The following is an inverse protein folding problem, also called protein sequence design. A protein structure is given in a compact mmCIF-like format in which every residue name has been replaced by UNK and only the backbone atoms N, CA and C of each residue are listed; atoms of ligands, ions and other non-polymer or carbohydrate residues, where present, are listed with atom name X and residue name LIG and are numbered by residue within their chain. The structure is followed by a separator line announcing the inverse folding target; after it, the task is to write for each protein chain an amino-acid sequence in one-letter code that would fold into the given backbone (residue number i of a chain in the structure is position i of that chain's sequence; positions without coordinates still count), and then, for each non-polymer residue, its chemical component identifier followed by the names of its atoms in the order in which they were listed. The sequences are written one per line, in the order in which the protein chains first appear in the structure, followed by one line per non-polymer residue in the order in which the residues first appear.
data_IF_973106308895
#
_entry.id   IF_973106308895
#
_cell.length_a   1.000
_cell.length_b   1.000
_cell.length_c   1.000
_cell.angle_alpha   90.00
_cell.angle_beta   90.00
_cell.angle_gamma   90.00
#
_symmetry.space_group_name_H-M   'P 1'
#
loop_
_entity.id
_entity.type
_entity.pdbx_description
1 polymer ?
#
# COMPACT_ATOMS: atom_id res chain seq x y z
N UNK A 1 2.09 -4.86 -20.73
CA UNK A 1 3.74 -5.31 -20.94
C UNK A 1 3.88 -4.45 -22.17
N UNK A 2 4.50 -3.30 -22.12
CA UNK A 2 5.41 -2.95 -23.23
C UNK A 2 6.86 -3.47 -23.33
N UNK A 3 7.30 -3.78 -24.51
CA UNK A 3 8.29 -4.40 -25.09
C UNK A 3 9.55 -3.66 -25.20
N UNK A 4 10.98 -4.19 -24.41
CA UNK A 4 12.80 -2.90 -24.25
C UNK A 4 12.20 -2.21 -25.13
N UNK A 5 12.12 -2.97 -26.96
CA UNK A 5 12.45 -1.77 -27.84
C UNK A 5 11.58 -0.62 -28.27
N UNK A 6 9.96 -0.83 -27.54
CA UNK A 6 8.97 -0.32 -27.27
C UNK A 6 9.29 1.17 -26.33
N UNK A 7 9.42 0.50 -24.67
CA UNK A 7 10.11 1.58 -24.13
C UNK A 7 11.39 2.68 -24.14
N UNK A 8 12.19 2.38 -25.40
CA UNK A 8 13.08 2.86 -26.21
C UNK A 8 12.82 3.79 -26.96
N UNK A 9 11.33 4.01 -27.17
CA UNK A 9 10.27 5.22 -27.65
C UNK A 9 9.98 5.71 -27.43
N UNK A 10 10.05 5.49 -25.21
CA UNK A 10 8.75 6.31 -25.11
C UNK A 10 9.94 7.52 -24.90
N UNK A 11 9.08 8.75 -24.70
CA UNK A 11 9.44 10.24 -24.41
C UNK A 11 8.71 10.95 -23.27
N UNK A 12 9.83 11.35 -22.32
CA UNK A 12 9.48 11.93 -21.57
C UNK A 12 9.15 13.52 -21.36
N UNK A 13 9.38 13.75 -22.68
CA UNK A 13 9.38 15.41 -23.17
C UNK A 13 7.56 15.54 -23.48
N UNK A 14 7.18 14.51 -24.68
CA UNK A 14 6.25 14.53 -24.88
C UNK A 14 5.11 14.04 -23.66
N UNK A 15 5.14 13.79 -22.82
CA UNK A 15 4.43 13.13 -21.29
C UNK A 15 4.68 14.78 -20.55
N UNK A 16 5.50 14.97 -20.84
CA UNK A 16 6.16 16.75 -19.70
C UNK A 16 5.21 17.64 -20.37
N UNK A 17 5.11 17.79 -21.95
CA UNK A 17 4.65 19.13 -22.59
C UNK A 17 2.70 18.85 -22.30
N UNK A 18 2.50 17.11 -22.37
CA UNK A 18 0.75 17.17 -21.43
C UNK A 18 0.52 17.21 -20.76
N UNK A 19 2.02 17.18 -19.47
CA UNK A 19 1.94 17.55 -18.28
C UNK A 19 1.64 19.73 -18.00
N UNK A 20 2.43 20.11 -19.28
CA UNK A 20 2.26 21.41 -19.03
C UNK A 20 0.79 22.12 -19.37
N UNK A 21 0.13 21.29 -20.63
CA UNK A 21 -1.34 21.54 -20.46
C UNK A 21 -1.96 21.50 -19.31
N UNK A 22 -2.07 20.33 -18.85
CA UNK A 22 -2.79 20.23 -17.34
C UNK A 22 -2.82 21.23 -16.72
N UNK A 23 -1.27 21.42 -16.36
CA UNK A 23 -0.98 22.19 -15.33
C UNK A 23 -1.82 23.92 -15.49
N UNK A 24 -1.70 24.12 -16.85
CA UNK A 24 -2.04 25.33 -17.20
C UNK A 24 -3.98 25.57 -16.84
N UNK A 25 -4.53 24.34 -17.89
CA UNK A 25 -5.96 23.99 -17.14
C UNK A 25 -6.28 23.98 -16.14
N UNK A 26 -6.03 23.20 -15.22
CA UNK A 26 -5.98 23.73 -13.46
C UNK A 26 -5.90 24.80 -13.30
N UNK A 27 -4.64 25.66 -13.32
CA UNK A 27 -4.49 27.41 -13.15
C UNK A 27 -5.69 27.68 -13.70
N UNK A 28 -6.15 27.87 -14.79
CA UNK A 28 -7.00 28.05 -15.46
C UNK A 28 -8.90 28.14 -14.60
N UNK A 29 -8.58 26.96 -14.20
CA UNK A 29 -9.93 26.81 -13.59
C UNK A 29 -10.13 27.34 -12.27
N UNK A 30 -8.53 26.99 -11.74
CA UNK A 30 -8.63 27.69 -10.36
C UNK A 30 -8.75 29.16 -9.59
N UNK A 31 -8.24 29.78 -11.30
CA UNK A 31 -8.21 30.96 -11.12
C UNK A 31 -9.83 31.58 -11.20
N UNK A 32 -10.44 31.09 -11.52
CA UNK A 32 -11.84 31.21 -11.34
C UNK A 32 -13.04 31.12 -10.41
N UNK A 33 -11.96 30.96 -9.21
CA UNK A 33 -12.27 31.43 -7.79
C UNK A 33 -13.37 32.66 -7.56
N UNK A 34 -12.44 33.82 -7.81
CA UNK A 34 -13.19 35.41 -7.65
C UNK A 34 -14.01 35.27 -8.20
N UNK A 35 -14.56 34.77 -9.80
CA UNK A 35 -15.50 34.93 -10.64
C UNK A 35 -17.08 34.58 -10.18
N UNK A 36 -16.68 33.54 -9.58
CA UNK A 36 -17.87 32.35 -9.01
C UNK A 36 -18.15 33.12 -7.72
N UNK A 37 -17.30 33.54 -6.71
CA UNK A 37 -17.33 34.01 -5.65
C UNK A 37 -18.29 35.63 -5.46
N UNK A 38 -17.93 36.15 -6.39
CA UNK A 38 -18.13 37.23 -7.46
C UNK A 38 -20.22 37.42 -7.93
N UNK A 39 -20.20 36.22 -8.45
CA UNK A 39 -21.48 35.84 -9.10
C UNK A 39 -22.59 35.55 -7.87
N UNK A 40 -21.93 35.89 -6.74
CA UNK A 40 -23.28 35.63 -5.48
C UNK A 40 -24.14 36.63 -5.61
N UNK A 41 -25.51 35.89 -5.35
CA UNK A 41 -27.11 36.35 -5.28
C UNK A 41 -26.89 37.48 -4.08
N UNK A 42 -27.02 39.26 -4.54
CA UNK A 42 -27.40 40.20 -3.95
C UNK A 42 -27.98 39.59 -2.13
N UNK A 43 -27.64 39.76 -1.03
CA UNK A 43 -28.14 39.66 0.02
C UNK A 43 -29.99 40.40 0.07
N UNK A 44 -30.10 41.21 -0.53
CA UNK A 44 -30.96 41.80 -0.80
C UNK A 44 -32.32 41.64 -2.06
N UNK A 45 -31.83 40.13 -2.56
CA UNK A 45 -32.57 39.77 -3.25
C UNK A 45 -33.26 38.50 -3.14
N UNK A 46 -34.47 38.56 -2.83
CA UNK A 46 -35.28 37.41 -1.78
C UNK A 46 -36.45 36.48 -2.52
N UNK A 47 -36.77 35.34 -2.31
CA UNK A 47 -37.71 34.83 -3.19
C UNK A 47 -37.34 33.70 -3.71
N UNK A 48 -38.17 32.87 -4.64
CA UNK A 48 -38.21 31.32 -5.05
C UNK A 48 -37.10 31.85 -6.50
N UNK A 49 -36.96 33.13 -6.80
CA UNK A 49 -35.98 32.82 -8.30
C UNK A 49 -34.52 33.24 -7.55
N UNK A 50 -34.24 34.03 -6.53
CA UNK A 50 -32.83 34.34 -5.77
C UNK A 50 -32.82 32.66 -5.33
N UNK A 51 -33.27 31.73 -4.67
CA UNK A 51 -32.92 30.59 -3.76
C UNK A 51 -32.68 29.38 -5.20
N UNK A 52 -33.23 30.03 -6.25
CA UNK A 52 -32.83 28.83 -7.93
C UNK A 52 -31.83 29.58 -8.07
N UNK A 53 -31.88 31.35 -8.19
CA UNK A 53 -30.22 31.08 -8.79
C UNK A 53 -29.40 30.84 -7.74
N UNK A 54 -29.70 30.45 -6.53
CA UNK A 54 -28.17 30.34 -5.57
C UNK A 54 -27.83 28.55 -6.01
N UNK A 55 -29.42 28.17 -6.19
CA UNK A 55 -29.04 26.72 -6.32
C UNK A 55 -28.16 26.02 -7.58
N UNK A 56 -28.56 26.92 -8.31
CA UNK A 56 -27.52 27.05 -9.57
C UNK A 56 -26.28 27.19 -10.00
N UNK A 57 -25.61 27.60 -8.95
CA UNK A 57 -24.65 28.70 -8.75
C UNK A 57 -23.78 28.12 -7.80
N UNK A 58 -24.28 26.94 -6.88
CA UNK A 58 -23.96 25.95 -5.85
C UNK A 58 -23.61 25.02 -6.91
N UNK A 59 -24.23 24.26 -7.80
CA UNK A 59 -23.95 23.03 -8.86
C UNK A 59 -22.80 23.21 -9.89
N UNK A 60 -22.89 24.64 -10.26
CA UNK A 60 -21.95 24.84 -11.45
C UNK A 60 -20.74 25.55 -10.33
N UNK A 61 -20.40 25.42 -8.57
CA UNK A 61 -19.64 25.50 -8.10
C UNK A 61 -18.84 23.71 -8.24
N UNK A 62 -20.06 23.53 -7.72
CA UNK A 62 -19.67 21.81 -7.82
C UNK A 62 -19.09 20.90 -9.13
N UNK A 63 -19.73 21.99 -10.02
CA UNK A 63 -19.22 21.02 -11.29
C UNK A 63 -17.66 21.69 -11.62
N UNK A 64 -17.32 22.66 -11.29
CA UNK A 64 -15.82 23.34 -11.53
C UNK A 64 -14.67 23.19 -10.16
N UNK A 65 -15.57 22.29 -9.43
CA UNK A 65 -14.82 22.13 -7.77
C UNK A 65 -14.08 20.90 -8.53
N UNK A 66 -14.95 19.54 -9.24
CA UNK A 66 -14.44 18.42 -9.82
C UNK A 66 -13.43 18.56 -10.92
N UNK A 67 -13.93 19.28 -11.88
CA UNK A 67 -13.55 20.02 -12.41
C UNK A 67 -11.39 20.36 -12.34
N UNK A 68 -11.72 20.85 -11.20
CA UNK A 68 -10.47 21.36 -10.67
C UNK A 68 -9.40 20.08 -10.18
N UNK A 69 -10.32 19.09 -9.58
CA UNK A 69 -9.52 18.16 -8.99
C UNK A 69 -9.27 17.12 -10.34
N UNK A 70 -9.78 16.64 -10.99
CA UNK A 70 -9.99 15.93 -12.59
C UNK A 70 -8.40 16.47 -13.35
N UNK A 71 -8.20 17.78 -13.44
CA UNK A 71 -7.27 18.58 -14.07
C UNK A 71 -5.84 18.46 -13.54
N UNK A 72 -6.10 18.90 -12.34
CA UNK A 72 -4.85 18.40 -11.27
C UNK A 72 -4.18 16.89 -10.70
N UNK A 73 -5.12 16.05 -10.54
CA UNK A 73 -5.18 14.69 -10.59
C UNK A 73 -4.30 14.39 -11.31
N UNK A 74 -4.67 14.56 -12.89
CA UNK A 74 -3.93 14.60 -14.31
C UNK A 74 -2.89 14.73 -14.58
N UNK A 75 -2.62 16.31 -13.95
CA UNK A 75 -1.51 16.98 -13.94
C UNK A 75 -0.56 16.16 -13.23
N UNK A 76 -1.07 15.69 -11.86
CA UNK A 76 0.39 15.25 -11.38
C UNK A 76 0.54 13.39 -11.98
N UNK A 77 -0.09 12.94 -11.96
CA UNK A 77 -0.18 11.94 -12.86
C UNK A 77 0.84 11.70 -14.22
N UNK A 78 0.79 13.01 -14.99
CA UNK A 78 1.76 12.80 -16.18
C UNK A 78 2.84 13.60 -15.71
N UNK A 79 3.27 14.77 -14.80
CA UNK A 79 4.38 14.88 -13.88
C UNK A 79 5.40 13.84 -13.39
N UNK A 80 4.65 12.95 -12.96
CA UNK A 80 5.06 11.99 -12.28
C UNK A 80 5.42 10.87 -13.46
N UNK A 81 4.99 10.40 -14.22
CA UNK A 81 5.01 9.96 -15.70
C UNK A 81 6.17 10.13 -16.29
N UNK A 82 6.21 11.72 -16.54
CA UNK A 82 7.43 12.04 -17.03
C UNK A 82 9.06 11.92 -16.60
N UNK A 83 9.19 12.13 -15.19
CA UNK A 83 9.65 11.81 -13.92
C UNK A 83 10.24 10.44 -14.15
N UNK A 84 9.50 9.36 -14.20
CA UNK A 84 9.53 8.23 -13.98
C UNK A 84 10.17 7.56 -15.60
N UNK A 85 10.02 7.83 -16.67
CA UNK A 85 10.07 7.47 -17.77
C UNK A 85 11.41 8.32 -18.43
N UNK A 86 11.78 9.39 -17.61
CA UNK A 86 12.72 10.15 -17.97
C UNK A 86 14.09 9.25 -17.08
N UNK A 87 13.80 8.68 -15.87
CA UNK A 87 14.22 7.82 -15.34
C UNK A 87 14.55 6.19 -15.67
N UNK A 88 13.75 6.09 -16.15
CA UNK A 88 13.23 4.56 -16.89
C UNK A 88 14.71 4.54 -17.86
N UNK A 89 14.27 5.34 -19.10
CA UNK A 89 14.93 5.69 -20.21
C UNK A 89 16.66 5.95 -20.14
N UNK A 90 16.76 6.08 -18.83
CA UNK A 90 18.57 6.37 -18.32
C UNK A 90 18.73 4.72 -18.00
N UNK A 91 18.22 4.39 -16.86
CA UNK A 91 18.61 2.95 -17.09
C UNK A 91 18.55 2.11 -18.23
N UNK A 92 17.61 2.30 -18.97
CA UNK A 92 17.76 1.35 -20.46
C UNK A 92 18.81 1.35 -21.32
N UNK A 93 19.02 3.07 -21.00
CA UNK A 93 20.91 3.26 -22.00
C UNK A 93 21.83 2.76 -21.43
N UNK A 94 21.72 2.75 -19.73
CA UNK A 94 22.89 2.19 -18.65
C UNK A 94 23.22 0.82 -19.36
N UNK A 95 21.94 -0.09 -19.02
CA UNK A 95 22.06 -1.79 -19.67
C UNK A 95 22.16 -1.50 -20.55
N UNK A 96 21.99 -1.01 -21.92
CA UNK A 96 22.33 -0.84 -23.03
C UNK A 96 24.12 -0.40 -23.17
N UNK A 97 24.80 0.14 -22.59
CA UNK A 97 25.77 0.71 -22.64
C UNK A 97 26.58 -0.64 -21.93
N UNK A 98 26.15 -1.44 -20.80
CA UNK A 98 26.94 -2.38 -20.11
C UNK A 98 26.79 -3.42 -21.21
N UNK A 99 25.74 -3.78 -21.59
CA UNK A 99 25.61 -5.39 -22.14
C UNK A 99 26.33 -4.77 -23.81
N UNK A 100 26.66 -4.16 -24.48
CA UNK A 100 27.62 -3.54 -25.58
C UNK A 100 29.05 -3.66 -25.10
N UNK A 101 29.35 -3.08 -23.82
CA UNK A 101 30.61 -3.16 -23.55
C UNK A 101 31.41 -4.82 -22.98
N UNK A 102 30.13 -5.96 -22.70
CA UNK A 102 30.64 -7.23 -22.64
C UNK A 102 30.17 -7.86 -23.72
N UNK A 103 30.00 -7.86 -24.84
CA UNK A 103 29.69 -8.45 -26.26
C UNK A 103 28.17 -8.64 -25.96
N UNK A 104 27.08 -8.26 -25.72
CA UNK A 104 25.88 -9.34 -25.28
C UNK A 104 25.01 -7.30 -25.95
N UNK A 105 23.43 -8.02 -26.51
CA UNK A 105 23.00 -7.11 -27.02
C UNK A 105 21.48 -8.19 -26.46
N UNK A 106 20.54 -6.53 -26.11
CA UNK A 106 19.27 -6.85 -24.98
C UNK A 106 18.56 -6.72 -26.34
N UNK A 107 17.48 -7.17 -26.47
CA UNK A 107 16.31 -7.57 -27.54
C UNK A 107 15.36 -7.73 -27.59
N UNK A 108 13.98 -7.18 -27.37
CA UNK A 108 12.67 -7.60 -26.93
C UNK A 108 12.56 -8.15 -25.33
N UNK A 109 12.94 -7.83 -24.19
CA UNK A 109 13.48 -8.38 -22.91
C UNK A 109 14.54 -9.65 -23.49
N UNK A 110 14.99 -10.13 -24.20
CA UNK A 110 16.33 -11.36 -24.25
C UNK A 110 17.76 -10.77 -24.33
N UNK A 111 18.50 -10.88 -22.90
CA UNK A 111 19.72 -10.91 -23.04
C UNK A 111 20.60 -12.04 -24.22
N UNK A 112 21.30 -11.40 -25.60
CA UNK A 112 21.63 -12.27 -26.89
C UNK A 112 23.35 -11.72 -26.28
N UNK A 113 24.17 -13.33 -26.13
CA UNK A 113 25.12 -13.20 -26.34
C UNK A 113 25.65 -13.24 -27.69
N UNK A 114 26.64 -12.34 -28.12
CA UNK A 114 26.79 -11.25 -29.30
C UNK A 114 28.80 -11.43 -29.59
N UNK A 115 28.98 -12.48 -28.57
CA UNK A 115 30.68 -12.74 -28.70
C UNK A 115 30.97 -14.25 -29.62
N UNK A 116 31.34 -14.07 -30.63
CA UNK A 116 31.99 -15.17 -31.36
C UNK A 116 33.25 -16.12 -31.66
N UNK A 117 33.05 -16.47 -30.03
CA UNK A 117 34.19 -17.46 -29.31
C UNK A 117 35.59 -16.64 -29.09
N UNK A 118 35.69 -15.00 -29.47
CA UNK A 118 36.81 -14.49 -28.96
C UNK A 118 36.25 -13.36 -27.94
N UNK A 119 36.40 -13.56 -26.78
CA UNK A 119 35.82 -12.90 -25.58
C UNK A 119 37.51 -12.88 -24.75
N UNK A 120 37.57 -11.45 -24.54
CA UNK A 120 38.43 -11.44 -23.40
C UNK A 120 38.34 -11.47 -22.31
N UNK A 121 36.74 -11.45 -21.80
CA UNK A 121 36.59 -11.51 -20.70
C UNK A 121 36.05 -13.17 -20.51
N UNK A 122 37.09 -13.83 -19.15
CA UNK A 122 36.39 -14.89 -18.19
C UNK A 122 34.63 -15.44 -18.55
N UNK A 123 34.64 -16.08 -18.49
CA UNK A 123 33.14 -17.01 -18.57
C UNK A 123 32.55 -16.82 -17.30
N UNK A 124 33.14 -16.77 -16.01
CA UNK A 124 32.19 -16.22 -14.74
C UNK A 124 32.32 -14.93 -14.98
N UNK A 125 32.70 -14.44 -15.12
CA UNK A 125 32.44 -12.75 -15.74
C UNK A 125 31.80 -12.48 -16.40
N UNK A 126 31.30 -13.42 -17.74
CA UNK A 126 30.46 -13.13 -18.80
C UNK A 126 28.97 -13.41 -17.99
N UNK A 127 29.01 -14.55 -17.37
CA UNK A 127 27.83 -15.23 -16.51
C UNK A 127 27.33 -14.51 -15.62
N UNK A 128 28.30 -13.56 -14.56
CA UNK A 128 28.13 -12.71 -14.06
C UNK A 128 26.90 -11.22 -14.66
N UNK A 129 27.79 -10.76 -15.45
CA UNK A 129 27.25 -9.73 -16.35
C UNK A 129 25.45 -9.90 -16.99
N UNK A 130 25.64 -11.36 -17.30
CA UNK A 130 24.50 -11.64 -18.00
C UNK A 130 23.76 -11.69 -17.07
N UNK A 131 24.06 -12.12 -15.77
CA UNK A 131 22.83 -12.23 -14.87
C UNK A 131 22.30 -10.80 -13.97
N UNK A 132 23.40 -10.03 -13.95
CA UNK A 132 22.80 -8.40 -13.92
C UNK A 132 22.27 -8.03 -15.19
N UNK A 133 22.19 -7.84 -16.42
CA UNK A 133 21.40 -7.56 -17.33
C UNK A 133 20.00 -8.39 -17.44
N UNK A 134 19.95 -9.44 -17.19
CA UNK A 134 18.75 -10.00 -16.99
C UNK A 134 17.91 -9.80 -16.31
N UNK A 135 18.39 -9.50 -14.67
CA UNK A 135 17.54 -9.02 -13.29
C UNK A 135 17.39 -7.45 -13.25
N UNK A 136 18.05 -6.55 -14.07
CA UNK A 136 17.77 -4.98 -14.53
C UNK A 136 17.06 -4.97 -15.83
N UNK A 137 17.19 -6.00 -16.63
CA UNK A 137 15.92 -6.13 -17.86
C UNK A 137 14.48 -6.70 -17.22
N UNK A 138 14.46 -7.36 -16.52
CA UNK A 138 13.20 -7.73 -16.17
C UNK A 138 12.85 -6.38 -14.64
N UNK A 139 13.77 -5.69 -14.27
CA UNK A 139 13.31 -4.33 -13.29
C UNK A 139 12.71 -3.56 -14.39
N UNK A 140 13.58 -3.10 -15.62
CA UNK A 140 13.31 -2.20 -16.77
C UNK A 140 11.65 -2.29 -17.24
N UNK A 141 11.47 -3.74 -17.75
CA UNK A 141 9.51 -3.86 -17.94
C UNK A 141 8.69 -3.90 -17.07
N UNK A 142 8.89 -4.07 -16.03
CA UNK A 142 8.07 -4.08 -14.54
C UNK A 142 7.77 -2.57 -14.10
N UNK A 143 9.02 -1.92 -13.97
CA UNK A 143 8.75 -0.45 -13.93
C UNK A 143 8.02 0.12 -15.03
N UNK A 144 8.19 -0.49 -16.12
CA UNK A 144 7.60 0.08 -17.86
C UNK A 144 5.92 -0.19 -17.40
N UNK A 145 5.60 -1.30 -16.74
CA UNK A 145 4.15 -1.68 -16.67
C UNK A 145 3.81 -0.93 -15.33
N UNK A 146 4.17 -0.52 -14.53
CA UNK A 146 4.42 0.21 -13.16
C UNK A 146 3.74 1.50 -13.64
N UNK A 147 4.45 2.63 -15.21
CA UNK A 147 4.05 3.41 -15.15
C UNK A 147 3.21 3.88 -15.72
N UNK A 148 2.67 2.75 -16.75
CA UNK A 148 1.35 2.69 -18.08
C UNK A 148 0.23 2.28 -17.36
N UNK A 149 0.46 1.39 -16.16
CA UNK A 149 -1.11 0.70 -15.56
C UNK A 149 -1.22 2.55 -14.59
N UNK A 150 -0.45 3.24 -14.00
CA UNK A 150 -0.71 4.31 -12.58
C UNK A 150 -0.98 5.63 -13.54
N UNK A 151 -0.33 5.72 -14.98
CA UNK A 151 -1.12 7.45 -15.95
C UNK A 151 -2.90 6.35 -16.45
N UNK A 152 -2.70 5.18 -16.77
CA UNK A 152 -3.42 4.20 -16.87
C UNK A 152 -5.23 4.67 -16.01
N UNK A 153 -4.81 4.24 -14.56
CA UNK A 153 -5.70 4.12 -13.53
C UNK A 153 -6.40 5.36 -13.79
N UNK A 154 -5.40 6.76 -13.74
CA UNK A 154 -6.19 8.12 -13.55
C UNK A 154 -7.05 8.55 -14.50
N UNK A 155 -6.24 8.23 -16.03
CA UNK A 155 -6.93 8.28 -16.68
C UNK A 155 -8.52 7.79 -16.89
N UNK A 156 -8.72 6.94 -16.64
CA UNK A 156 -9.70 5.66 -16.37
C UNK A 156 -10.70 6.39 -15.70
N UNK A 157 -10.31 6.94 -14.14
CA UNK A 157 -10.80 7.38 -12.98
C UNK A 157 -11.79 8.63 -13.58
N UNK A 158 -10.99 9.89 -14.13
CA UNK A 158 -11.29 11.00 -14.66
C UNK A 158 -12.21 10.71 -15.70
N UNK A 159 -12.15 9.71 -16.80
CA UNK A 159 -12.76 9.22 -17.95
C UNK A 159 -14.48 8.51 -17.09
N UNK A 160 -14.34 8.04 -16.37
CA UNK A 160 -15.87 7.29 -15.91
C UNK A 160 -16.39 8.32 -14.87
N UNK A 161 -15.56 9.78 -13.99
CA UNK A 161 -16.23 10.12 -13.07
C UNK A 161 -16.07 9.71 -11.94
N UNK A 162 -15.19 9.60 -11.82
CA UNK A 162 -15.26 8.89 -10.35
C UNK A 162 -13.86 9.09 -9.69
N UNK A 163 -13.58 10.43 -9.45
CA UNK A 163 -13.14 11.45 -8.90
C UNK A 163 -13.79 12.57 -8.08
N UNK A 164 -14.18 12.56 -6.95
CA UNK A 164 -14.55 13.95 -6.64
C UNK A 164 -13.75 14.91 -6.40
N UNK A 165 -14.67 15.87 -5.56
CA UNK A 165 -13.84 17.48 -5.19
C UNK A 165 -13.22 17.37 -3.78
N UNK A 166 -13.12 15.81 -3.18
CA UNK A 166 -13.04 15.75 -1.37
C UNK A 166 -13.82 16.27 -0.39
N UNK A 167 -14.94 17.07 -0.67
CA UNK A 167 -15.87 18.04 0.10
C UNK A 167 -15.25 19.18 -0.11
N UNK A 168 -14.39 19.29 -0.75
CA UNK A 168 -13.85 20.74 -1.10
C UNK A 168 -14.90 21.94 -0.98
N UNK A 169 -14.31 23.64 -0.66
CA UNK A 169 -15.51 24.45 -0.79
C UNK A 169 -15.02 25.79 -1.37
N UNK A 170 -13.46 25.15 -1.80
CA UNK A 170 -12.81 26.01 -2.83
C UNK A 170 -12.05 25.11 -4.43
N UNK A 171 -12.38 26.25 -5.24
CA UNK A 171 -11.11 25.21 -6.32
C UNK A 171 -10.21 24.73 -5.91
N UNK A 172 -8.98 25.57 -5.33
CA UNK A 172 -8.16 25.43 -5.13
C UNK A 172 -8.06 24.23 -4.17
N UNK A 173 -8.69 23.83 -3.49
CA UNK A 173 -9.13 22.39 -2.17
C UNK A 173 -9.39 21.33 -2.59
N UNK A 174 -10.02 21.93 -4.11
CA UNK A 174 -10.32 20.25 -4.68
C UNK A 174 -9.41 20.19 -5.91
N UNK A 175 -8.29 21.42 -6.26
CA UNK A 175 -7.49 20.86 -6.97
C UNK A 175 -6.51 20.21 -6.05
N UNK A 176 -6.29 20.49 -5.09
CA UNK A 176 -5.39 19.52 -3.92
C UNK A 176 -5.63 18.63 -3.58
N UNK A 177 -6.94 18.30 -3.71
CA UNK A 177 -7.32 16.74 -3.11
C UNK A 177 -7.42 15.83 -4.71
N UNK A 178 -7.22 16.34 -6.07
CA UNK A 178 -7.04 15.91 -6.85
C UNK A 178 -5.61 15.41 -7.10
N UNK A 179 -4.75 15.95 -6.61
CA UNK A 179 -3.49 15.91 -6.29
C UNK A 179 -2.87 14.66 -5.25
N UNK A 180 -3.68 14.91 -4.02
CA UNK A 180 -3.62 14.04 -3.18
C UNK A 180 -3.94 12.56 -3.37
N UNK A 181 -4.73 12.41 -4.57
CA UNK A 181 -5.56 11.02 -4.66
C UNK A 181 -4.41 10.28 -5.11
N UNK A 182 -3.98 11.28 -6.11
CA UNK A 182 -2.64 10.20 -6.90
C UNK A 182 -1.53 9.97 -6.21
N UNK A 183 -1.52 10.93 -4.80
CA UNK A 183 -0.07 10.42 -3.75
C UNK A 183 -0.53 9.55 -3.14
N UNK A 184 -2.22 9.42 -3.04
CA UNK A 184 -2.77 7.74 -2.27
C UNK A 184 -2.37 6.61 -3.14
N UNK A 185 -2.69 6.63 -4.69
CA UNK A 185 -2.86 5.77 -5.17
C UNK A 185 -1.40 5.61 -5.68
N UNK A 186 -0.46 6.00 -5.44
CA UNK A 186 0.98 5.85 -5.42
C UNK A 186 1.19 5.15 -4.10
N UNK A 187 1.03 5.69 -3.01
CA UNK A 187 1.01 4.84 -1.79
C UNK A 187 0.66 3.45 -1.50
N UNK A 188 -0.34 3.48 -1.65
CA UNK A 188 -1.13 2.09 -1.98
C UNK A 188 -0.37 1.06 -2.78
N UNK A 189 -0.14 1.22 -3.92
CA UNK A 189 0.72 0.72 -5.26
C UNK A 189 2.03 0.26 -4.39
N UNK A 190 2.69 1.07 -3.87
CA UNK A 190 4.02 0.52 -3.07
C UNK A 190 3.59 -0.10 -1.94
N UNK A 191 3.30 0.22 -1.37
CA UNK A 191 2.49 -0.59 0.39
C UNK A 191 2.29 -1.83 -0.21
N UNK A 192 1.28 -2.44 -1.19
CA UNK A 192 0.86 -3.74 -1.70
C UNK A 192 1.97 -4.42 -2.08
N UNK A 193 2.63 -3.95 -3.14
CA UNK A 193 4.23 -4.40 -3.39
C UNK A 193 4.98 -4.94 -2.50
N UNK A 194 5.44 -4.06 -1.42
CA UNK A 194 6.04 -4.57 -0.48
C UNK A 194 5.27 -5.48 0.48
N UNK A 195 4.17 -5.26 0.82
CA UNK A 195 3.88 -6.45 1.78
C UNK A 195 2.51 -7.66 0.81
N UNK A 196 3.40 -7.96 -0.09
CA UNK A 196 1.93 -9.20 -0.80
C UNK A 196 2.84 -10.28 -0.73
N UNK A 197 1.70 -11.19 0.37
CA UNK A 197 1.39 -12.46 0.24
C UNK A 197 0.93 -13.92 -0.34
N UNK A 198 0.98 -14.45 -0.56
CA UNK A 198 0.88 -15.91 -0.31
C UNK A 198 -0.66 -16.20 0.48
N UNK A 199 -1.49 -16.59 0.25
CA UNK A 199 -2.30 -17.39 1.02
C UNK A 199 -1.59 -18.68 1.55
N UNK A 200 -1.69 -19.05 2.99
CA UNK A 200 -1.41 -20.65 3.40
C UNK A 200 -1.76 -21.72 2.61
N UNK A 201 -0.58 -22.31 1.67
CA UNK A 201 -0.48 -23.34 0.56
C UNK A 201 -1.86 -24.31 1.37
N UNK A 202 -1.47 -24.63 2.77
CA UNK A 202 -2.16 -25.70 3.42
C UNK A 202 -3.59 -25.32 4.03
N UNK A 203 -4.13 -23.74 4.06
CA UNK A 203 -5.06 -23.18 3.87
C UNK A 203 -5.86 -23.30 5.64
N UNK A 204 -6.64 -22.89 6.09
CA UNK A 204 -7.35 -22.85 7.20
C UNK A 204 -7.21 -24.13 8.21
N UNK A 205 -6.99 -23.84 9.05
CA UNK A 205 -7.16 -25.47 9.92
C UNK A 205 -7.77 -25.18 11.52
N UNK A 206 -7.99 -25.87 12.35
CA UNK A 206 -8.56 -25.70 13.96
C UNK A 206 -7.50 -25.93 14.65
N UNK A 207 -7.32 -25.00 15.32
CA UNK A 207 -6.45 -25.34 16.49
C UNK A 207 -6.77 -25.02 18.16
N UNK A 208 -6.68 -26.03 19.15
CA UNK A 208 -5.51 -27.11 19.01
C UNK A 208 -6.14 -28.25 18.59
N UNK A 209 -5.43 -29.30 17.82
CA UNK A 209 -6.11 -30.10 17.17
C UNK A 209 -6.00 -31.59 18.45
N UNK A 210 -6.62 -32.70 17.39
CA UNK A 210 -6.47 -34.06 18.06
C UNK A 210 -6.89 -34.32 19.56
N UNK A 211 -5.46 -35.29 20.39
CA UNK A 211 -6.05 -35.14 21.38
C UNK A 211 -6.07 -34.15 22.51
N UNK A 212 -4.86 -32.96 22.31
CA UNK A 212 -4.81 -31.91 22.98
C UNK A 212 -6.06 -30.73 23.06
N UNK A 213 -6.21 -30.56 21.71
CA UNK A 213 -8.25 -29.93 21.41
C UNK A 213 -9.11 -30.79 21.73
N UNK A 214 -9.25 -31.98 21.66
CA UNK A 214 -10.50 -32.60 22.98
C UNK A 214 -9.79 -32.47 24.55
N UNK A 215 -9.33 -31.96 24.71
CA UNK A 215 -8.78 -32.11 25.95
C UNK A 215 -9.01 -30.46 26.40
N UNK A 216 -9.04 -29.43 25.74
CA UNK A 216 -9.12 -28.10 25.69
C UNK A 216 -10.38 -27.75 25.38
N UNK A 217 -11.37 -28.40 24.43
CA UNK A 217 -13.17 -28.53 24.64
C UNK A 217 -13.07 -29.23 26.00
N UNK A 218 -12.99 -30.13 26.45
CA UNK A 218 -13.66 -30.28 27.40
C UNK A 218 -13.30 -29.66 28.88
N UNK A 219 -12.39 -28.86 28.50
CA UNK A 219 -12.35 -27.57 29.69
C UNK A 219 -13.25 -26.84 29.55
N UNK A 220 -13.93 -26.40 28.41
CA UNK A 220 -15.01 -25.74 28.47
C UNK A 220 -14.12 -24.50 27.57
N UNK A 221 -13.23 -24.83 26.90
CA UNK A 221 -12.62 -23.70 26.00
C UNK A 221 -13.02 -24.27 24.33
N UNK A 222 -13.08 -23.30 23.22
CA UNK A 222 -13.06 -22.94 21.73
C UNK A 222 -12.54 -23.31 21.11
N UNK A 223 -12.34 -24.13 19.81
CA UNK A 223 -10.96 -23.98 19.30
C UNK A 223 -10.92 -22.81 18.23
N UNK A 224 -9.89 -22.30 18.24
CA UNK A 224 -9.69 -21.01 17.18
C UNK A 224 -9.28 -22.02 15.55
N UNK A 225 -10.06 -21.32 14.50
CA UNK A 225 -9.65 -21.30 12.86
C UNK A 225 -8.49 -20.49 13.03
N UNK A 226 -7.93 -20.92 12.67
CA UNK A 226 -6.08 -20.26 12.25
C UNK A 226 -5.55 -20.78 10.88
N UNK A 227 -4.63 -20.08 10.12
CA UNK A 227 -3.78 -21.02 9.12
C UNK A 227 -3.11 -22.05 9.69
N UNK A 228 -2.60 -22.93 8.36
CA UNK A 228 -1.86 -24.19 8.91
C UNK A 228 -0.34 -23.75 9.64
N UNK A 229 0.06 -22.46 9.06
CA UNK A 229 1.30 -22.31 9.16
C UNK A 229 1.40 -21.67 10.52
N UNK A 230 0.07 -21.25 11.21
CA UNK A 230 0.08 -20.65 12.36
C UNK A 230 0.10 -21.64 13.15
N UNK A 231 -1.36 -23.02 13.03
CA UNK A 231 -1.17 -23.75 14.15
C UNK A 231 0.41 -24.28 14.14
N UNK A 232 1.10 -24.76 13.39
CA UNK A 232 2.38 -25.29 13.46
C UNK A 232 3.33 -24.27 14.18
N UNK A 233 3.48 -23.66 14.88
CA UNK A 233 3.84 -22.70 15.36
C UNK A 233 3.47 -22.19 16.80
N UNK A 234 2.13 -22.85 16.60
CA UNK A 234 1.11 -22.61 18.32
C UNK A 234 2.28 -24.00 18.54
N UNK A 235 1.86 -25.07 17.95
CA UNK A 235 1.97 -26.53 18.42
C UNK A 235 3.74 -26.59 19.11
N UNK A 236 4.69 -25.57 18.16
CA UNK A 236 5.95 -25.52 18.31
C UNK A 236 6.59 -24.80 19.96
N UNK A 237 5.64 -23.47 19.55
CA UNK A 237 6.01 -22.55 20.94
C UNK A 237 4.85 -23.59 22.14
N UNK A 238 3.94 -24.24 22.35
CA UNK A 238 3.51 -25.19 22.94
C UNK A 238 4.39 -26.27 23.42
N UNK A 239 5.66 -26.54 22.15
CA UNK A 239 6.38 -27.97 22.81
C UNK A 239 7.52 -27.36 23.58
N UNK A 240 7.93 -26.07 23.18
CA UNK A 240 9.65 -24.93 23.92
C UNK A 240 8.80 -24.36 24.88
N UNK A 241 7.55 -23.70 25.25
CA UNK A 241 7.54 -23.05 26.58
C UNK A 241 6.45 -23.44 26.84
N UNK A 242 5.81 -24.42 27.05
CA UNK A 242 4.52 -25.13 27.35
C UNK A 242 3.18 -24.53 27.33
N UNK A 243 2.17 -24.94 27.68
CA UNK A 243 1.43 -23.86 27.75
C UNK A 243 0.91 -22.78 28.34
N UNK A 244 1.86 -22.16 29.24
CA UNK A 244 2.25 -20.66 29.44
C UNK A 244 2.47 -19.96 28.43
N UNK A 245 3.29 -20.24 27.61
CA UNK A 245 3.80 -19.61 26.28
C UNK A 245 2.25 -19.04 25.15
N UNK A 246 1.31 -19.93 25.19
CA UNK A 246 0.35 -20.25 24.73
C UNK A 246 -0.09 -19.02 24.96
N UNK A 247 -0.53 -19.68 26.61
CA UNK A 247 -1.29 -18.07 27.25
C UNK A 247 -0.94 -16.98 27.30
N UNK A 248 0.22 -17.04 27.28
CA UNK A 248 0.73 -15.34 27.16
C UNK A 248 0.83 -14.93 25.87
N UNK A 249 0.69 -15.32 25.00
CA UNK A 249 0.31 -14.95 23.70
C UNK A 249 -1.23 -14.69 23.90
N UNK A 250 -2.20 -15.16 23.72
CA UNK A 250 -3.36 -15.07 23.96
C UNK A 250 -3.54 -13.69 25.19
N UNK A 251 -3.34 -13.55 26.22
CA UNK A 251 -3.32 -12.62 27.04
C UNK A 251 -2.74 -10.95 26.57
N UNK A 252 -1.58 -11.46 25.29
CA UNK A 252 -1.09 -10.37 24.65
C UNK A 252 -1.85 -9.78 23.72
N UNK A 253 -2.42 -11.16 22.87
CA UNK A 253 -3.75 -10.54 22.08
C UNK A 253 -5.08 -10.01 22.26
N UNK A 254 -5.46 -10.54 23.57
CA UNK A 254 -6.76 -10.13 24.42
C UNK A 254 -6.42 -8.58 24.77
N UNK A 255 -5.12 -8.42 25.24
CA UNK A 255 -5.02 -7.16 25.53
C UNK A 255 -4.47 -6.07 24.41
N UNK A 256 -4.00 -6.38 23.41
CA UNK A 256 -4.28 -5.48 22.33
C UNK A 256 -5.68 -4.75 21.75
N UNK A 257 -6.65 -5.93 21.81
CA UNK A 257 -7.72 -6.07 21.52
C UNK A 257 -8.55 -4.93 22.39
N UNK A 258 -8.31 -5.06 23.66
CA UNK A 258 -8.98 -4.16 24.34
C UNK A 258 -8.39 -2.76 24.47
N UNK A 259 -7.37 -2.29 23.74
CA UNK A 259 -6.35 -1.11 23.80
C UNK A 259 -6.89 -0.91 22.70
N UNK A 260 -6.69 -1.00 21.46
CA UNK A 260 -7.63 -0.93 20.52
C UNK A 260 -8.40 -0.32 20.31
N UNK A 261 -10.09 -0.96 20.99
CA UNK A 261 -10.99 -0.70 21.22
C UNK A 261 -11.56 0.86 22.08
N UNK A 262 -9.79 1.16 22.95
CA UNK A 262 -10.39 2.07 23.52
C UNK A 262 -9.33 3.75 23.64
N UNK A 263 -8.15 3.19 22.61
CA UNK A 263 -7.26 4.50 22.24
C UNK A 263 -8.04 5.53 21.29
N UNK A 264 -9.30 4.95 20.75
CA UNK A 264 -9.66 5.95 19.71
C UNK A 264 -11.22 5.81 19.46
N UNK A 265 -11.91 5.18 20.85
CA UNK A 265 -13.01 5.52 21.18
C UNK A 265 -13.93 4.48 20.20
N UNK A 266 -13.51 3.36 19.39
CA UNK A 266 -14.26 2.37 18.30
C UNK A 266 -14.33 2.41 17.09
N UNK A 267 -13.75 4.07 16.69
CA UNK A 267 -13.63 4.66 15.21
C UNK A 267 -12.74 3.56 14.86
N UNK A 268 -12.99 3.15 13.61
CA UNK A 268 -12.03 2.61 12.81
C UNK A 268 -11.31 1.40 13.28
N UNK A 269 -12.57 -0.21 13.83
CA UNK A 269 -12.04 -1.08 14.56
C UNK A 269 -11.85 -2.08 13.76
N UNK A 270 -12.34 -2.23 12.45
CA UNK A 270 -11.63 -2.79 10.88
C UNK A 270 -10.71 -1.83 10.16
N UNK A 271 -9.85 -2.20 9.67
CA UNK A 271 -8.94 -1.46 8.48
C UNK A 271 -8.84 0.09 8.61
N UNK A 272 -8.87 0.70 9.96
CA UNK A 272 -8.68 2.17 10.19
C UNK A 272 -7.82 2.16 11.29
N UNK A 273 -7.55 3.38 12.01
CA UNK A 273 -7.06 3.46 13.10
C UNK A 273 -6.67 2.90 14.13
N UNK A 274 -7.70 2.04 14.83
CA UNK A 274 -7.90 1.38 16.00
C UNK A 274 -7.34 -0.19 15.70
N UNK A 275 -7.49 -0.56 14.00
CA UNK A 275 -6.82 -1.69 13.59
C UNK A 275 -5.14 -1.43 13.88
N UNK A 276 -5.36 -0.21 13.08
CA UNK A 276 -3.66 -0.22 12.90
C UNK A 276 -2.44 -0.33 14.13
N UNK A 277 -3.49 0.81 15.31
CA UNK A 277 -2.90 0.31 16.45
C UNK A 277 -2.68 -1.01 17.40
N UNK A 278 -4.10 -1.77 16.99
CA UNK A 278 -3.86 -3.35 17.86
C UNK A 278 -2.62 -4.09 16.88
N UNK A 279 -3.03 -4.03 15.82
CA UNK A 279 -1.69 -5.01 14.83
C UNK A 279 -0.44 -4.51 15.11
N UNK A 280 -0.19 -3.48 15.42
CA UNK A 280 0.95 -2.87 15.44
C UNK A 280 1.22 -3.30 17.20
N UNK A 281 0.51 -3.23 18.30
CA UNK A 281 1.18 -3.02 19.49
C UNK A 281 0.64 -4.83 19.89
N UNK A 282 0.01 -5.83 19.32
CA UNK A 282 0.11 -6.87 19.17
C UNK A 282 1.54 -7.18 18.78
N UNK A 283 2.26 -6.92 17.96
CA UNK A 283 3.99 -7.68 17.08
C UNK A 283 4.50 -6.66 18.14
N UNK A 284 4.37 -5.73 18.83
CA UNK A 284 5.11 -4.67 19.58
C UNK A 284 5.82 -5.63 20.64
N UNK A 285 4.87 -6.18 21.62
CA UNK A 285 4.30 -7.34 22.69
C UNK A 285 5.03 -8.48 22.10
N UNK A 286 4.64 -9.54 21.37
CA UNK A 286 4.99 -10.11 20.89
C UNK A 286 7.00 -10.31 20.47
N UNK A 287 7.12 -9.35 20.36
CA UNK A 287 8.51 -9.06 19.73
C UNK A 287 9.10 -8.93 21.26
N UNK A 288 8.73 -8.08 22.23
CA UNK A 288 9.38 -8.29 23.41
C UNK A 288 9.56 -9.37 24.24
N UNK A 289 8.41 -10.47 24.07
CA UNK A 289 8.18 -11.59 24.93
C UNK A 289 9.35 -12.78 24.04
N UNK A 290 9.05 -12.78 22.81
CA UNK A 290 9.35 -14.09 21.77
C UNK A 290 10.44 -13.84 20.73
N UNK A 291 10.43 -12.54 20.49
CA UNK A 291 11.61 -12.12 19.65
C UNK A 291 11.25 -11.64 18.50
N UNK A 292 11.95 -10.93 17.97
CA UNK A 292 11.47 -9.99 16.14
C UNK A 292 10.97 -11.17 15.36
N UNK A 293 12.26 -11.82 14.88
CA UNK A 293 12.02 -12.81 14.56
C UNK A 293 10.70 -13.29 14.32
N UNK A 294 10.44 -14.76 15.19
CA UNK A 294 9.54 -14.80 15.76
C UNK A 294 8.25 -14.74 15.56
N UNK A 295 8.02 -13.28 16.02
CA UNK A 295 6.74 -11.89 16.10
C UNK A 295 6.14 -11.37 14.11
N UNK A 296 7.57 -11.56 13.56
CA UNK A 296 7.03 -11.35 12.10
C UNK A 296 6.86 -12.76 11.29
N UNK A 297 7.43 -14.02 12.00
CA UNK A 297 6.78 -15.08 11.02
C UNK A 297 5.57 -15.60 11.49
N UNK A 298 5.38 -15.19 12.89
CA UNK A 298 3.42 -15.78 13.92
C UNK A 298 2.77 -14.80 12.69
N UNK A 299 2.90 -13.21 12.81
CA UNK A 299 1.91 -12.14 11.93
C UNK A 299 2.09 -12.90 11.12
N UNK A 300 2.93 -13.05 10.21
CA UNK A 300 2.83 -13.26 8.43
C UNK A 300 1.88 -14.43 8.54
N UNK A 301 1.96 -15.18 8.91
CA UNK A 301 1.44 -16.68 9.26
C UNK A 301 -0.10 -16.48 9.19
N UNK A 302 -0.38 -15.53 10.52
CA UNK A 302 -1.75 -15.05 10.52
C UNK A 302 -2.38 -14.09 9.69
N UNK A 303 -1.72 -13.37 8.62
CA UNK A 303 -1.96 -12.66 7.37
C UNK A 303 -2.33 -13.28 5.97
N UNK A 304 -1.43 -14.55 6.31
CA UNK A 304 -1.72 -15.64 5.01
C UNK A 304 -3.31 -16.44 5.15
N UNK A 305 -4.47 -15.99 6.00
CA UNK A 305 -5.66 -16.59 5.50
C UNK A 305 -5.89 -16.64 4.05
N UNK A 306 -6.21 -17.58 3.90
CA UNK A 306 -7.43 -17.27 1.82
C UNK A 306 -8.45 -16.49 2.53
N UNK A 307 -8.78 -16.26 3.54
CA UNK A 307 -9.93 -15.69 3.70
C UNK A 307 -10.07 -14.06 3.47
N UNK A 308 -8.94 -13.48 3.46
CA UNK A 308 -8.83 -11.96 3.28
C UNK A 308 -7.98 -11.85 1.96
N UNK A 309 -8.69 -10.72 1.53
CA UNK A 309 -7.93 -9.76 0.61
C UNK A 309 -6.93 -9.27 0.93
N UNK A 310 -6.24 -8.75 -0.58
CA UNK A 310 -4.85 -8.03 -0.59
C UNK A 310 -4.71 -6.84 0.06
N UNK A 311 -5.42 -6.11 0.03
CA UNK A 311 -5.23 -4.58 0.60
C UNK A 311 -5.44 -4.49 2.24
N UNK A 312 -6.16 -5.09 3.17
CA UNK A 312 -6.14 -5.04 4.82
C UNK A 312 -5.10 -6.04 4.87
N UNK A 313 -4.62 -7.16 4.48
CA UNK A 313 -3.29 -7.64 4.15
C UNK A 313 -1.78 -6.59 4.21
N UNK A 314 -1.92 -5.99 3.45
CA UNK A 314 -0.47 -5.52 3.10
C UNK A 314 -0.72 -3.96 4.41
N UNK A 315 -1.98 -3.38 4.70
CA UNK A 315 -1.87 -2.98 5.88
C UNK A 315 -1.58 -3.24 7.02
N UNK A 316 -1.60 -4.89 7.60
CA UNK A 316 -1.39 -5.21 8.59
C UNK A 316 0.07 -6.04 9.13
N UNK A 317 0.62 -6.21 7.58
CA UNK A 317 1.92 -6.65 7.51
C UNK A 317 2.70 -5.09 7.79
N UNK A 318 2.26 -4.54 7.27
CA UNK A 318 3.06 -2.99 7.16
C UNK A 318 3.04 -2.11 8.88
N UNK A 319 1.74 -2.30 9.76
CA UNK A 319 1.53 -1.84 10.85
C UNK A 319 1.98 -2.89 11.84
N UNK A 320 2.48 -4.54 12.04
CA UNK A 320 2.79 -5.07 12.20
C UNK A 320 3.96 -4.88 12.53
N UNK A 321 5.04 -4.48 11.44
CA UNK A 321 6.62 -4.51 11.24
C UNK A 321 6.58 -3.07 11.94
N UNK A 322 6.19 -1.90 11.86
CA UNK A 322 6.02 -0.72 13.03
C UNK A 322 6.25 -0.95 14.34
N UNK A 323 5.00 -1.70 14.31
CA UNK A 323 5.19 -2.33 16.03
C UNK A 323 6.60 -2.98 16.68
N UNK A 324 6.73 -4.27 15.44
CA UNK A 324 8.17 -4.68 16.10
C UNK A 324 9.25 -3.86 15.97
N UNK A 325 9.76 -2.85 15.36
CA UNK A 325 10.65 -1.53 15.49
C UNK A 325 10.04 -1.15 16.65
N UNK A 326 9.43 -0.61 17.02
CA UNK A 326 8.90 0.18 18.19
C UNK A 326 9.53 -0.79 19.16
N UNK A 327 9.31 -2.15 19.78
CA UNK A 327 9.33 -2.64 20.33
C UNK A 327 10.78 -2.91 20.72
N UNK A 328 11.83 -3.03 19.27
CA UNK A 328 13.26 -3.10 19.03
C UNK A 328 13.87 -1.99 19.92
N UNK A 329 13.45 -0.90 19.46
CA UNK A 329 14.03 0.46 19.84
C UNK A 329 13.97 0.70 21.23
N UNK A 330 12.90 -0.10 22.08
CA UNK A 330 12.66 0.08 23.56
C UNK A 330 12.37 -0.91 24.16
N UNK A 331 13.51 -2.20 24.09
CA UNK A 331 13.08 -3.24 24.89
C UNK A 331 12.58 -3.17 26.04
N UNK A 332 12.81 -2.19 27.09
CA UNK A 332 12.44 -2.24 28.49
C UNK A 332 10.99 -0.92 28.61
N UNK A 333 9.81 -1.06 27.41
CA UNK A 333 9.46 -0.39 27.96
C UNK A 333 8.01 -0.72 28.14
N UNK A 334 7.02 -0.23 29.13
CA UNK A 334 6.17 -0.90 29.83
C UNK A 334 5.44 -0.95 28.90
N UNK A 335 4.13 -1.98 29.04
CA UNK A 335 3.06 -2.02 27.63
C UNK A 335 2.33 -0.98 27.42
N UNK A 336 2.51 0.20 28.60
CA UNK A 336 1.45 1.45 28.73
C UNK A 336 2.70 2.38 27.90
N UNK A 337 3.71 2.51 28.15
CA UNK A 337 4.57 3.18 27.41
C UNK A 337 4.78 2.72 26.03
N UNK A 338 4.39 1.55 25.68
CA UNK A 338 4.38 0.98 24.27
C UNK A 338 3.00 1.05 23.61
N UNK A 339 2.25 1.27 24.30
CA UNK A 339 1.13 1.89 23.86
C UNK A 339 0.91 3.32 23.22
N UNK A 340 1.52 3.66 24.31
CA UNK A 340 1.46 5.49 24.20
C UNK A 340 2.66 6.05 22.87
N UNK A 341 3.55 4.82 22.44
CA UNK A 341 4.44 4.91 21.74
C UNK A 341 4.01 4.73 20.27
N UNK A 342 3.18 3.58 20.34
CA UNK A 342 1.89 3.23 19.19
C UNK A 342 1.13 4.55 18.98
N UNK A 343 0.31 4.71 19.51
CA UNK A 343 -0.75 6.50 19.54
C UNK A 343 -0.05 6.74 18.78
N UNK A 344 1.21 7.21 19.21
CA UNK A 344 2.07 8.31 18.19
C UNK A 344 2.67 7.74 16.78
N UNK A 345 2.50 7.48 16.78
CA UNK A 345 3.04 6.40 15.53
C UNK A 345 1.96 6.59 14.30
N UNK A 346 0.69 6.02 15.11
CA UNK A 346 -0.76 6.17 14.39
C UNK A 346 -1.24 8.04 14.15
N UNK A 347 -0.34 8.76 14.98
CA UNK A 347 -1.08 10.15 15.02
C UNK A 347 0.26 10.73 13.93
N UNK A 348 1.35 10.22 14.26
CA UNK A 348 2.33 11.12 13.09
C UNK A 348 2.68 10.44 11.44
N UNK A 349 1.59 9.58 11.61
CA UNK A 349 1.28 8.85 9.97
C UNK A 349 2.41 7.88 9.67
N UNK A 350 2.88 6.87 10.45
CA UNK A 350 3.83 5.79 10.67
C UNK A 350 3.17 4.61 9.95
N UNK A 351 1.39 4.61 10.65
CA UNK A 351 0.65 3.22 10.26
C UNK A 351 0.16 3.68 8.81
N UNK A 352 -0.18 2.67 8.66
CA UNK A 352 -1.24 2.24 7.44
C UNK A 352 -2.81 2.14 7.57
N UNK A 353 -3.83 2.74 7.05
CA UNK A 353 -5.30 2.54 7.32
C UNK A 353 -5.92 2.36 5.53
N UNK A 354 -7.32 1.64 5.67
CA UNK A 354 -7.75 1.47 4.42
C UNK A 354 -8.57 3.34 4.51
N UNK A 355 -8.30 3.89 3.17
CA UNK A 355 -9.20 5.17 3.31
C UNK A 355 -10.95 4.30 3.01
N UNK A 356 -11.93 5.39 2.76
CA UNK A 356 -12.98 5.27 2.41
C UNK A 356 -13.80 4.72 0.89
N UNK A 357 -12.22 5.32 -0.09
CA UNK A 357 -12.25 4.16 -1.41
C UNK A 357 -11.66 3.10 -1.60
N UNK A 358 -11.02 2.26 -0.47
CA UNK A 358 -10.59 0.88 -0.56
C UNK A 358 -8.94 1.06 -0.66
N UNK A 359 -8.37 2.23 -0.59
CA UNK A 359 -6.87 2.40 -0.59
C UNK A 359 -6.18 2.62 0.31
N UNK A 360 -5.07 2.04 0.40
CA UNK A 360 -4.05 2.34 1.42
C UNK A 360 -3.58 3.73 1.68
N UNK A 361 -3.54 4.47 2.89
CA UNK A 361 -3.18 5.77 3.35
C UNK A 361 -2.62 5.77 4.44
N UNK A 362 -1.37 6.93 4.28
CA UNK A 362 -0.72 7.09 5.97
C UNK A 362 -1.92 7.54 6.61
N UNK A 363 -1.45 7.15 7.46
CA UNK A 363 -2.67 7.47 9.04
C UNK A 363 -2.97 8.39 9.75
N UNK A 364 -1.83 9.18 9.23
CA UNK A 364 -2.58 10.83 9.62
C UNK A 364 -3.61 11.64 8.64
N UNK A 365 -3.20 11.05 7.16
CA UNK A 365 -3.78 11.47 5.98
C UNK A 365 -5.35 11.40 6.12
N UNK A 366 -6.07 10.52 7.11
CA UNK A 366 -7.02 10.12 6.78
C UNK A 366 -7.95 10.51 8.36
N UNK A 367 -9.13 10.96 8.20
CA UNK A 367 -10.10 11.44 9.23
C UNK A 367 -10.16 9.97 10.02
N UNK A 368 -10.17 10.52 11.27
CA UNK A 368 -10.78 9.36 12.37
C UNK A 368 -12.12 9.20 11.90
N UNK A 369 -12.87 7.81 11.24
CA UNK A 369 -14.01 7.51 11.08
C UNK A 369 -14.03 7.17 9.44
N UNK A 370 -13.52 8.20 8.94
CA UNK A 370 -13.23 8.07 7.07
C UNK A 370 -12.55 6.88 6.24
N UNK A 371 -12.58 5.80 7.23
CA UNK A 371 -11.79 4.58 6.42
C UNK A 371 -12.87 3.76 5.80
N UNK A 372 -12.58 3.04 5.24
CA UNK A 372 -13.24 1.85 4.78
C UNK A 372 -14.42 0.85 5.50
N UNK A 373 -15.82 0.99 5.18
CA UNK A 373 -16.79 0.43 6.33
C UNK A 373 -16.93 -0.87 5.49
N UNK A 374 -15.97 -1.96 6.16
CA UNK A 374 -15.81 -3.08 5.79
C UNK A 374 -16.95 -4.16 6.06
N UNK A 375 -18.07 -3.69 7.31
CA UNK A 375 -19.36 -4.07 7.82
C UNK A 375 -20.21 -4.00 6.47
N UNK A 376 -20.38 -2.38 5.57
CA UNK A 376 -21.16 -2.37 4.81
C UNK A 376 -20.67 -2.90 3.33
N UNK A 377 -19.59 -3.11 3.16
CA UNK A 377 -19.36 -3.18 2.54
C UNK A 377 -17.96 -4.27 2.08
N UNK A 378 -18.04 -5.68 2.52
CA UNK A 378 -17.49 -6.60 2.96
C UNK A 378 -16.23 -7.36 1.54
N UNK A 379 -15.04 -7.25 1.93
CA UNK A 379 -14.21 -7.59 1.06
C UNK A 379 -14.25 -9.11 0.21
N UNK A 380 -13.79 -8.57 -1.33
CA UNK A 380 -14.30 -10.42 -2.34
C UNK A 380 -12.98 -10.60 -1.41
N UNK A 381 -13.30 -12.31 -1.04
CA UNK A 381 -12.46 -13.68 -1.25
C UNK A 381 -12.00 -14.48 -1.82
N UNK A 382 -12.27 -14.23 -3.22
CA UNK A 382 -11.80 -15.10 -3.86
C UNK A 382 -10.24 -15.27 -4.64
N UNK A 383 -9.78 -14.24 -3.92
CA UNK A 383 -7.90 -13.85 -3.90
C UNK A 383 -7.42 -14.04 -5.20
N UNK A 384 -7.82 -13.08 -6.09
CA UNK A 384 -6.90 -12.96 -7.69
C UNK A 384 -6.06 -12.25 -7.34
N UNK A 385 -5.83 -11.83 -6.67
CA UNK A 385 -4.68 -10.67 -6.67
C UNK A 385 -4.01 -11.39 -5.39
N UNK A 386 -3.71 -12.25 -4.97
CA UNK A 386 -2.76 -13.38 -4.18
C UNK A 386 -2.07 -14.25 -5.05
N UNK A 387 -2.14 -14.71 -6.42
CA UNK A 387 -2.44 -16.20 -6.89
C UNK A 387 -0.84 -16.45 -6.97
N UNK A 388 0.19 -15.30 -6.59
CA UNK A 388 2.04 -15.59 -6.67
C UNK A 388 2.30 -14.63 -5.72
N UNK A 389 3.93 -15.29 -5.40
CA UNK A 389 4.63 -14.55 -4.33
C UNK A 389 5.07 -13.55 -5.03
N UNK A 390 5.50 -12.17 -4.93
CA UNK A 390 6.78 -11.74 -5.26
C UNK A 390 7.84 -11.84 -4.17
N UNK A 391 8.32 -13.36 -4.12
CA UNK A 391 9.27 -13.06 -3.54
C UNK A 391 10.50 -13.37 -4.23
N UNK A 392 11.69 -12.79 -4.18
CA UNK A 392 13.17 -13.25 -4.46
C UNK A 392 13.86 -13.90 -3.46
N UNK A 393 12.94 -15.28 -4.01
CA UNK A 393 14.04 -16.50 -3.90
C UNK A 393 14.57 -16.57 -2.16
N UNK A 394 13.96 -15.59 -1.04
CA UNK A 394 13.98 -15.78 0.54
C UNK A 394 13.11 -14.19 0.92
N UNK A 395 11.84 -14.72 1.97
CA UNK A 395 10.84 -14.05 2.03
C UNK A 395 11.34 -12.64 2.63
N UNK A 396 11.14 -11.78 2.13
CA UNK A 396 11.48 -10.04 2.54
C UNK A 396 10.38 -9.71 3.20
N UNK A 397 10.08 -10.20 4.67
CA UNK A 397 9.37 -10.27 5.24
C UNK A 397 10.49 -10.32 6.93
N UNK A 398 12.09 -10.77 6.96
CA UNK A 398 12.68 -10.68 7.87
C UNK A 398 13.92 -9.22 7.85
N UNK A 399 13.95 -9.13 8.86
CA UNK A 399 14.89 -7.70 8.71
C UNK A 399 16.36 -8.41 8.65
N UNK A 400 16.54 -7.24 7.47
CA UNK A 400 18.31 -8.05 7.08
C UNK A 400 19.24 -7.85 7.94
N UNK A 401 19.87 -8.82 7.64
CA UNK A 401 20.96 -9.66 8.69
C UNK A 401 22.25 -8.18 9.04
N UNK A 402 22.06 -7.24 8.82
CA UNK A 402 23.26 -6.59 8.97
C UNK A 402 23.15 -5.53 10.01
N UNK A 403 23.50 -6.13 11.05
CA UNK A 403 24.52 -5.38 12.19
C UNK A 403 25.62 -6.70 12.60
#
# INVERSE_FOLDING_TARGET
MASWNEIKEWSATEVGTAADIMVKARNGIVGLQAEIDASATPREWEGDAADSAKAMLRKRRQELEVMAAETAALASALDEAEQAVRSLRRTVDELDTLAAQHQFRIDNGDVIDTADGDSEDSWLSRLATRTELVSGVAGVLTTAEEIDDDLTRTLQRVVDGELDDGGASTLADAADAGEKRVELDEFDDRTREKYHVSPDPDGMTEWPDGVTGWAWEQLGNEKNRVTATEAEMLDDLQRHEGLLGVKELADIRQDALHRGETVFDSEGVTDGHSDAFRHAYWNARMAQRFGDEWAAEFATAHERSPESHATPVAMDLHNNEVGRRIATENPDASPDELAGLIERAVRDGEMVVVDSEGTLAPSDQIEHGDTYDTGGNPWPTNNDDRQDHTTPDDPSAYPDDRY
#
